data_IF_378770289263
#
_entry.id   IF_378770289263
#
_cell.length_a   1.000
_cell.length_b   1.000
_cell.length_c   1.000
_cell.angle_alpha   90.00
_cell.angle_beta   90.00
_cell.angle_gamma   90.00
#
_symmetry.space_group_name_H-M   'P 1'
#
loop_
_entity.id
_entity.type
_entity.pdbx_description
1 polymer ?
#
# COMPACT_ATOMS: atom_id res chain seq x y z
N UNK A 1 -33.46 -3.24 -25.90
CA UNK A 1 -32.48 -3.97 -25.07
C UNK A 1 -30.88 -3.05 -25.25
N UNK A 2 -30.46 -2.31 -24.15
CA UNK A 2 -29.26 -1.59 -24.81
C UNK A 2 -28.20 -2.74 -24.36
N UNK A 3 -26.78 -2.50 -25.15
CA UNK A 3 -25.78 -3.41 -24.38
C UNK A 3 -25.38 -3.45 -23.64
N UNK A 4 -24.93 -2.13 -22.28
CA UNK A 4 -25.57 -2.54 -20.73
C UNK A 4 -26.03 -3.46 -19.78
N UNK A 5 -27.18 -3.72 -20.61
CA UNK A 5 -28.33 -4.61 -19.82
C UNK A 5 -27.55 -5.88 -20.50
N UNK A 6 -27.38 -6.07 -21.81
CA UNK A 6 -26.57 -7.51 -22.01
C UNK A 6 -25.15 -7.94 -21.36
N UNK A 7 -24.33 -7.17 -21.18
CA UNK A 7 -23.44 -7.48 -20.40
C UNK A 7 -23.33 -7.27 -19.12
N UNK A 8 -24.69 -7.12 -18.14
CA UNK A 8 -24.81 -7.09 -16.99
C UNK A 8 -25.18 -8.75 -16.88
N UNK A 9 -26.00 -9.25 -17.82
CA UNK A 9 -26.96 -10.47 -17.78
C UNK A 9 -25.80 -11.93 -18.02
N UNK A 10 -24.48 -11.86 -18.81
CA UNK A 10 -23.46 -12.41 -19.41
C UNK A 10 -22.40 -12.55 -17.87
N UNK A 11 -22.50 -11.70 -17.36
CA UNK A 11 -21.67 -11.56 -16.39
C UNK A 11 -22.92 -12.04 -15.22
N UNK A 12 -24.18 -11.54 -14.64
CA UNK A 12 -24.21 -12.52 -14.13
C UNK A 12 -24.44 -13.96 -14.01
N UNK A 13 -25.01 -14.79 -15.75
CA UNK A 13 -24.65 -16.14 -15.71
C UNK A 13 -23.34 -16.23 -15.80
N UNK A 14 -22.32 -15.83 -15.90
CA UNK A 14 -20.67 -16.18 -15.72
C UNK A 14 -20.62 -16.62 -14.26
N UNK A 15 -20.88 -15.73 -13.68
CA UNK A 15 -20.75 -15.89 -11.62
C UNK A 15 -21.69 -17.02 -11.54
N UNK A 16 -22.79 -17.17 -12.16
CA UNK A 16 -23.51 -18.63 -11.28
C UNK A 16 -22.88 -20.00 -12.06
N UNK A 17 -22.66 -19.97 -12.96
CA UNK A 17 -21.83 -21.28 -13.95
C UNK A 17 -20.53 -21.46 -12.62
N UNK A 18 -19.69 -20.52 -12.10
CA UNK A 18 -18.36 -20.38 -11.23
C UNK A 18 -19.07 -20.77 -10.23
N UNK A 19 -20.18 -20.31 -9.71
CA UNK A 19 -20.22 -20.77 -7.77
C UNK A 19 -21.04 -22.16 -8.36
N UNK A 20 -21.79 -22.81 -9.53
CA UNK A 20 -22.34 -24.30 -9.78
C UNK A 20 -20.93 -25.20 -9.10
N UNK A 21 -20.07 -24.52 -10.28
CA UNK A 21 -18.63 -25.42 -10.41
C UNK A 21 -18.15 -25.63 -9.40
N UNK A 22 -17.94 -24.73 -8.03
CA UNK A 22 -17.53 -24.34 -6.97
C UNK A 22 -17.95 -25.61 -6.05
N UNK A 23 -19.36 -25.33 -5.97
CA UNK A 23 -20.06 -26.33 -5.56
C UNK A 23 -20.19 -27.74 -5.81
N UNK A 24 -20.41 -27.74 -7.27
CA UNK A 24 -20.05 -29.46 -7.23
C UNK A 24 -18.44 -30.28 -6.73
N UNK A 25 -17.57 -28.96 -6.61
CA UNK A 25 -16.40 -29.91 -5.79
C UNK A 25 -16.56 -29.83 -4.69
N UNK A 26 -16.70 -29.16 -4.09
CA UNK A 26 -17.89 -29.51 -2.53
C UNK A 26 -18.74 -30.55 -2.33
N UNK A 27 -19.35 -31.23 -3.25
CA UNK A 27 -20.80 -31.87 -3.14
C UNK A 27 -20.01 -33.18 -2.01
N UNK A 28 -20.31 -33.56 -1.28
CA UNK A 28 -19.84 -34.83 -0.34
C UNK A 28 -19.03 -34.55 0.56
N UNK A 29 -18.70 -32.93 0.89
CA UNK A 29 -18.13 -32.61 2.38
C UNK A 29 -18.51 -32.18 3.51
N UNK A 30 -19.06 -32.66 4.67
CA UNK A 30 -19.53 -32.21 5.58
C UNK A 30 -19.95 -30.91 5.46
N UNK A 31 -20.75 -30.03 6.08
CA UNK A 31 -20.40 -28.70 6.24
C UNK A 31 -19.98 -28.69 7.64
N UNK A 32 -19.96 -29.63 8.66
CA UNK A 32 -19.45 -29.70 9.77
C UNK A 32 -17.51 -29.20 10.02
N UNK A 33 -16.96 -30.39 8.77
CA UNK A 33 -15.68 -30.15 8.28
C UNK A 33 -15.12 -28.83 7.51
N UNK A 34 -16.18 -27.68 7.20
CA UNK A 34 -15.57 -26.61 6.71
C UNK A 34 -15.93 -25.98 7.39
N UNK A 35 -14.56 -25.31 7.62
CA UNK A 35 -13.83 -24.05 7.91
C UNK A 35 -14.52 -23.08 7.37
N UNK A 36 -15.24 -22.28 7.66
CA UNK A 36 -15.76 -21.41 6.80
C UNK A 36 -14.63 -20.23 7.53
N UNK A 37 -13.58 -19.38 6.36
CA UNK A 37 -13.20 -18.00 6.68
C UNK A 37 -13.60 -17.20 5.95
N UNK A 38 -14.51 -16.55 6.57
CA UNK A 38 -15.51 -14.95 5.85
C UNK A 38 -14.45 -14.48 5.42
N UNK A 39 -14.60 -13.93 4.10
CA UNK A 39 -14.13 -13.06 3.79
C UNK A 39 -14.20 -11.70 3.91
N UNK A 40 -13.12 -11.05 4.57
CA UNK A 40 -12.88 -9.49 5.13
C UNK A 40 -13.64 -8.76 3.89
N UNK A 41 -14.66 -7.64 4.63
CA UNK A 41 -15.54 -6.90 3.80
C UNK A 41 -14.51 -6.12 3.59
N UNK A 42 -14.10 -5.78 1.81
CA UNK A 42 -13.35 -5.12 1.25
C UNK A 42 -12.87 -3.94 2.07
N UNK A 43 -12.21 -3.68 3.17
CA UNK A 43 -12.25 -1.88 3.99
C UNK A 43 -11.95 -1.18 2.51
N UNK A 44 -12.70 -0.34 2.02
CA UNK A 44 -12.18 0.35 0.92
C UNK A 44 -11.80 1.66 1.72
N UNK A 45 -10.14 2.09 1.95
CA UNK A 45 -9.58 2.64 2.73
C UNK A 45 -9.86 3.76 2.02
N UNK A 46 -10.40 4.41 0.82
CA UNK A 46 -10.47 5.43 0.47
C UNK A 46 -12.23 5.81 0.79
N UNK A 47 -12.93 5.14 1.76
CA UNK A 47 -14.29 5.18 2.19
C UNK A 47 -14.70 5.45 3.56
N UNK A 48 -12.97 5.03 4.80
CA UNK A 48 -13.24 5.21 5.74
C UNK A 48 -13.53 6.93 6.42
N UNK A 49 -14.33 6.57 7.35
CA UNK A 49 -14.44 8.12 7.80
C UNK A 49 -13.08 8.63 8.85
N UNK A 50 -12.48 7.16 9.17
CA UNK A 50 -11.44 7.91 10.17
C UNK A 50 -10.12 7.87 9.28
N UNK A 51 -9.66 8.95 9.32
CA UNK A 51 -8.24 9.43 8.89
C UNK A 51 -7.13 8.61 8.93
N UNK A 52 -7.18 8.07 7.53
CA UNK A 52 -5.22 7.33 7.78
C UNK A 52 -4.26 8.27 8.24
N UNK A 53 -3.52 7.83 8.47
CA UNK A 53 -2.13 8.13 8.98
C UNK A 53 -1.09 8.07 8.30
N UNK A 54 -0.75 8.85 7.14
CA UNK A 54 -0.19 8.59 6.11
C UNK A 54 1.23 9.44 6.37
N UNK A 55 2.38 8.23 5.94
CA UNK A 55 4.28 8.57 6.07
C UNK A 55 4.72 8.53 4.67
N UNK A 56 5.41 9.50 4.36
CA UNK A 56 5.99 9.91 3.08
C UNK A 56 7.62 8.93 3.35
N UNK A 57 7.94 7.96 2.23
CA UNK A 57 9.56 7.85 2.16
C UNK A 57 10.01 8.35 0.75
N UNK A 58 11.44 9.48 1.23
CA UNK A 58 11.78 10.00 -0.11
C UNK A 58 13.25 9.39 0.36
N UNK A 59 14.00 9.22 -0.82
CA UNK A 59 15.64 9.19 -1.19
C UNK A 59 15.76 10.67 -1.87
N UNK A 60 16.73 11.56 -0.78
CA UNK A 60 17.68 12.54 -1.74
C UNK A 60 18.78 12.49 -2.15
N UNK A 61 19.59 12.99 -3.22
CA UNK A 61 20.68 12.81 -3.06
C UNK A 61 21.86 14.23 -2.80
N UNK A 62 22.26 14.26 -2.59
CA UNK A 62 23.24 15.65 -1.26
C UNK A 62 24.70 15.84 -2.53
N UNK A 63 24.54 14.93 -3.40
CA UNK A 63 26.07 15.26 -4.56
C UNK A 63 25.71 16.75 -4.89
N UNK A 64 25.05 17.26 -5.37
CA UNK A 64 24.49 18.83 -5.68
C UNK A 64 23.92 19.90 -4.60
N UNK A 65 24.54 20.85 -3.95
CA UNK A 65 23.97 22.10 -3.54
C UNK A 65 22.81 22.96 -4.24
N UNK A 66 22.66 22.44 -5.48
CA UNK A 66 21.13 22.76 -5.80
C UNK A 66 19.59 21.99 -5.06
N UNK A 67 19.97 20.86 -4.77
CA UNK A 67 19.29 19.74 -4.16
C UNK A 67 18.61 20.01 -2.59
N UNK A 68 19.26 21.10 -2.23
CA UNK A 68 18.65 21.25 -0.66
C UNK A 68 16.91 21.72 -1.77
N UNK A 69 17.33 22.12 -2.71
CA UNK A 69 16.00 22.99 -3.05
C UNK A 69 15.14 21.48 -3.47
N UNK A 70 15.63 20.63 -3.96
CA UNK A 70 14.77 19.54 -4.57
C UNK A 70 14.14 18.84 -2.98
N UNK A 71 14.59 18.98 -1.87
CA UNK A 71 14.19 18.19 -1.19
C UNK A 71 12.75 18.48 -0.46
N UNK A 72 12.72 20.37 -0.26
CA UNK A 72 11.92 21.27 0.16
C UNK A 72 10.70 21.32 -0.82
N UNK A 73 11.32 20.50 -2.64
CA UNK A 73 10.16 20.66 -3.20
C UNK A 73 9.49 19.47 -3.55
N UNK A 74 10.32 18.35 -2.57
CA UNK A 74 9.49 16.93 -3.07
C UNK A 74 8.37 16.77 -1.47
N UNK A 75 9.25 17.68 -0.66
CA UNK A 75 8.41 17.77 0.45
C UNK A 75 6.97 18.98 0.81
N UNK A 76 7.30 19.68 -0.11
CA UNK A 76 5.83 20.60 -0.65
C UNK A 76 4.85 19.71 -1.82
N UNK A 77 5.36 18.71 -2.49
CA UNK A 77 4.80 18.47 -3.22
C UNK A 77 4.00 16.98 -2.20
N UNK A 78 4.53 16.47 -1.58
CA UNK A 78 4.06 15.43 -1.09
C UNK A 78 2.97 15.50 0.02
N UNK A 79 3.26 16.90 0.77
CA UNK A 79 1.99 17.51 1.65
C UNK A 79 1.08 17.99 0.70
N UNK A 80 0.91 18.51 -0.60
CA UNK A 80 0.09 18.64 -1.61
C UNK A 80 -0.55 17.66 -1.86
N UNK A 81 -0.26 16.56 -2.23
CA UNK A 81 -0.80 14.68 -2.53
C UNK A 81 -1.50 14.82 -1.35
N UNK A 82 -1.08 14.34 -0.16
CA UNK A 82 -1.55 14.22 1.01
C UNK A 82 -3.14 15.04 1.27
N UNK A 83 -2.58 16.39 1.35
CA UNK A 83 -3.99 17.50 1.73
C UNK A 83 -5.07 17.41 0.51
N UNK A 84 -4.78 17.07 -0.49
CA UNK A 84 -5.96 16.64 -1.61
C UNK A 84 -6.80 15.66 -1.17
N UNK A 85 -6.32 14.50 -0.17
CA UNK A 85 -7.17 13.47 -0.13
C UNK A 85 -7.83 14.08 1.18
N UNK A 86 -9.46 13.98 1.56
CA UNK A 86 -9.69 14.46 2.64
C UNK A 86 -9.63 13.56 3.70
N UNK A 87 -9.80 12.12 3.49
CA UNK A 87 -9.17 11.04 4.41
C UNK A 87 -7.81 10.66 4.96
N UNK A 88 -6.65 11.75 4.53
CA UNK A 88 -5.34 11.60 4.42
C UNK A 88 -5.04 12.59 5.52
N UNK A 89 -4.27 12.03 6.86
CA UNK A 89 -3.46 13.15 7.33
C UNK A 89 -1.94 12.57 7.54
N UNK A 90 -1.00 13.39 7.13
CA UNK A 90 0.61 13.67 7.15
C UNK A 90 0.91 13.46 8.61
N UNK A 91 1.63 12.59 9.10
CA UNK A 91 2.33 12.39 9.93
C UNK A 91 3.84 12.65 10.20
N UNK A 92 4.44 12.21 9.08
CA UNK A 92 5.98 12.65 9.21
C UNK A 92 6.46 12.28 7.78
N UNK A 93 7.33 12.95 7.44
CA UNK A 93 8.54 12.64 5.65
C UNK A 93 9.49 12.36 6.24
N UNK A 94 9.75 10.79 6.23
CA UNK A 94 11.19 9.65 6.16
C UNK A 94 11.91 10.08 4.72
N UNK A 95 13.05 11.40 5.56
CA UNK A 95 13.96 11.25 4.15
C UNK A 95 15.47 10.67 4.68
N UNK A 96 16.18 9.66 3.81
CA UNK A 96 17.43 9.27 3.43
C UNK A 96 18.42 9.89 2.23
N UNK A 97 19.40 10.30 2.43
CA UNK A 97 20.43 10.67 1.94
C UNK A 97 20.68 9.37 0.62
N UNK A 98 20.93 9.88 -0.68
CA UNK A 98 21.87 8.58 -1.13
C UNK A 98 22.85 9.35 -1.80
N UNK A 99 23.91 8.66 -1.57
CA UNK A 99 25.13 8.94 -1.84
C UNK A 99 25.47 8.22 -3.39
N UNK A 100 25.48 8.75 -4.73
CA UNK A 100 25.93 8.16 -5.78
C UNK A 100 27.33 7.73 -5.67
N UNK A 101 27.29 6.28 -5.92
CA UNK A 101 28.97 5.80 -5.54
C UNK A 101 29.16 4.79 -4.67
N UNK A 102 29.00 4.76 -3.34
CA UNK A 102 28.45 4.00 -2.63
C UNK A 102 28.06 3.10 -1.92
N UNK A 103 28.15 1.69 -1.38
CA UNK A 103 27.76 0.50 -1.45
C UNK A 103 27.17 0.66 0.44
N UNK A 104 27.57 2.04 0.40
CA UNK A 104 26.70 2.15 2.14
C UNK A 104 25.99 2.90 1.84
N UNK A 105 24.58 2.44 1.79
CA UNK A 105 23.25 3.55 1.93
C UNK A 105 22.85 3.16 3.53
N UNK A 106 23.19 4.63 4.15
CA UNK A 106 22.33 4.73 5.32
C UNK A 106 20.87 4.89 5.40
N UNK A 107 20.23 4.12 5.77
CA UNK A 107 18.49 4.13 5.72
C UNK A 107 18.08 4.20 6.94
N UNK A 108 19.03 5.44 7.73
CA UNK A 108 18.31 5.12 9.10
C UNK A 108 16.27 5.85 9.35
N UNK A 109 16.21 6.37 8.18
CA UNK A 109 15.43 7.57 8.22
C UNK A 109 13.78 6.08 8.02
N UNK A 110 14.16 4.98 6.78
CA UNK A 110 13.79 3.95 6.75
C UNK A 110 13.06 2.83 7.97
N UNK A 111 14.31 2.98 8.67
CA UNK A 111 14.72 2.08 9.62
C UNK A 111 13.68 2.62 10.50
N UNK A 112 13.29 3.83 10.79
CA UNK A 112 12.52 4.16 11.81
C UNK A 112 11.35 4.11 11.69
N UNK A 113 10.48 4.60 10.15
CA UNK A 113 9.41 4.56 9.71
C UNK A 113 9.18 3.35 9.53
N UNK A 114 9.76 2.00 9.39
CA UNK A 114 9.24 0.46 9.68
C UNK A 114 9.14 0.73 11.50
N UNK A 115 10.09 0.86 12.27
CA UNK A 115 9.65 0.80 14.04
C UNK A 115 8.25 1.92 13.78
N UNK A 116 8.05 2.86 13.38
CA UNK A 116 7.12 3.73 13.60
C UNK A 116 5.58 2.91 13.10
N UNK A 117 5.74 2.29 12.08
CA UNK A 117 4.61 1.23 11.68
C UNK A 117 4.61 0.09 12.31
N UNK A 118 5.27 -0.43 13.35
CA UNK A 118 5.39 -1.79 14.09
C UNK A 118 5.05 -1.11 15.46
N UNK A 119 5.07 0.43 15.48
CA UNK A 119 4.71 0.68 17.18
C UNK A 119 2.61 1.32 16.55
N UNK A 120 2.41 1.03 15.32
CA UNK A 120 0.84 1.59 14.74
C UNK A 120 0.87 3.01 14.50
N UNK A 121 1.64 3.93 14.14
CA UNK A 121 1.09 5.30 14.01
C UNK A 121 1.40 5.79 12.55
N UNK A 122 1.64 4.54 11.79
CA UNK A 122 1.36 4.96 10.58
C UNK A 122 0.26 3.96 9.88
N UNK A 123 -0.48 4.27 9.25
CA UNK A 123 -1.56 3.38 8.57
C UNK A 123 -1.13 3.63 7.05
N UNK A 124 -0.83 4.00 6.19
CA UNK A 124 -0.01 4.11 4.89
C UNK A 124 0.90 5.22 4.65
N UNK A 125 1.96 3.88 3.92
CA UNK A 125 3.62 4.87 3.32
C UNK A 125 3.41 5.54 2.00
N UNK A 126 3.59 6.18 1.35
CA UNK A 126 3.66 6.81 0.42
C UNK A 126 5.24 7.23 0.00
N UNK A 127 5.73 6.66 -1.68
CA UNK A 127 6.55 6.48 -1.49
C UNK A 127 6.68 6.78 -3.72
N UNK A 128 8.05 7.06 -4.08
CA UNK A 128 7.62 7.36 -5.62
C UNK A 128 7.96 6.48 -6.43
N UNK A 129 8.65 5.47 -6.06
CA UNK A 129 8.84 4.19 -6.90
C UNK A 129 9.48 2.85 -5.77
N UNK A 130 9.00 1.67 -6.67
CA UNK A 130 9.56 0.38 -6.10
C UNK A 130 11.35 0.49 -5.53
N UNK A 131 12.20 1.24 -6.63
CA UNK A 131 13.66 1.47 -6.42
C UNK A 131 14.00 2.57 -5.12
N UNK A 132 13.02 3.17 -5.17
CA UNK A 132 13.58 4.10 -3.86
C UNK A 132 12.79 3.53 -2.53
N UNK A 133 11.90 2.38 -2.45
CA UNK A 133 11.71 1.65 -1.33
C UNK A 133 12.58 0.88 -0.99
N UNK A 134 13.25 -0.21 -2.07
CA UNK A 134 13.73 -1.27 -1.25
C UNK A 134 14.78 -1.05 -2.40
N UNK A 135 15.77 -1.99 -2.52
CA UNK A 135 16.73 -1.76 -3.34
C UNK A 135 16.62 -3.16 -4.45
N UNK A 136 15.56 -4.26 -4.12
CA UNK A 136 15.65 -4.66 -5.31
C UNK A 136 14.13 -5.46 -4.82
N UNK A 137 13.15 -6.32 -6.16
CA UNK A 137 11.67 -6.20 -6.14
C UNK A 137 11.77 -7.39 -5.42
N UNK A 138 12.65 -8.44 -4.73
CA UNK A 138 12.53 -9.51 -3.52
C UNK A 138 12.15 -8.84 -2.44
N UNK A 139 12.92 -7.57 -2.20
CA UNK A 139 13.13 -6.70 -0.88
C UNK A 139 11.84 -5.88 -0.85
N UNK A 140 11.29 -5.20 -1.50
CA UNK A 140 9.54 -4.97 -1.97
C UNK A 140 8.81 -5.70 -1.73
N UNK A 141 8.66 -6.83 -2.27
CA UNK A 141 7.89 -8.20 -1.46
C UNK A 141 7.41 -8.23 -0.47
N UNK A 142 9.00 -8.22 0.42
CA UNK A 142 8.98 -8.54 1.55
C UNK A 142 8.46 -7.38 2.64
N UNK A 143 8.75 -6.62 2.26
CA UNK A 143 8.60 -5.15 3.59
C UNK A 143 7.10 -5.36 3.21
N UNK A 144 6.63 -5.11 2.11
CA UNK A 144 4.93 -4.78 1.33
C UNK A 144 4.20 -6.11 2.02
N UNK A 145 4.71 -7.65 2.32
CA UNK A 145 4.00 -8.53 3.21
C UNK A 145 3.95 -8.01 4.84
N UNK A 146 5.62 -8.01 4.90
CA UNK A 146 5.74 -7.59 6.45
C UNK A 146 4.87 -6.62 6.81
N UNK A 147 4.44 -5.33 6.35
CA UNK A 147 3.74 -3.97 6.77
C UNK A 147 2.49 -4.74 6.65
N UNK A 148 1.43 -4.94 5.58
CA UNK A 148 0.46 -6.02 5.57
C UNK A 148 0.07 -6.79 6.92
N UNK A 149 1.27 -7.64 7.57
CA UNK A 149 0.56 -8.47 8.03
C UNK A 149 0.70 -7.91 9.94
N UNK A 150 1.07 -6.35 9.97
CA UNK A 150 0.69 -5.88 11.05
C UNK A 150 -0.48 -5.42 11.54
N UNK A 151 -1.56 -5.38 13.10
CA UNK A 151 -1.97 -5.00 13.54
C UNK A 151 -2.20 -4.09 14.11
N UNK A 152 -2.61 -2.32 13.30
CA UNK A 152 -3.41 -2.57 12.00
C UNK A 152 -2.25 -2.56 11.05
N UNK A 153 -2.60 -3.06 9.24
CA UNK A 153 -2.18 -2.90 8.43
C UNK A 153 -1.33 -1.65 7.99
N UNK A 154 -0.62 -1.79 7.23
CA UNK A 154 -0.11 -0.90 6.84
C UNK A 154 0.27 -1.41 5.63
N UNK A 155 -0.53 -0.34 4.23
CA UNK A 155 0.41 0.19 3.06
C UNK A 155 0.85 0.57 2.46
N UNK A 156 1.33 0.13 1.11
CA UNK A 156 2.46 1.09 0.44
C UNK A 156 2.05 1.28 -1.00
N UNK A 157 1.85 2.51 -1.19
CA UNK A 157 1.33 3.52 -2.47
C UNK A 157 2.56 3.77 -3.01
N UNK A 158 2.66 3.22 -4.17
CA UNK A 158 3.25 3.83 -5.08
C UNK A 158 3.39 4.68 -6.14
N UNK A 159 3.85 6.06 -6.33
CA UNK A 159 3.33 7.72 -7.22
C UNK A 159 3.56 7.01 -8.78
#
# INVERSE_FOLDING_TARGET
>A
MSLLMKESEERSSNIDEQKARIRQRYKGIDPEELEVIPALPPEDIFKTEKKLRVAVYARVSTDDPRQTSSYELQKNHYQDVVNKNPNWMLVEIYADEGISGTSLQHRDAFKKMIEDCEAGKIDLIITKSVSRFARNVVDCIRYVRELSSLRPPVGVFFE
#
